data_IF_470951105507
#
_entry.id   IF_470951105507
#
_cell.length_a   1.000
_cell.length_b   1.000
_cell.length_c   1.000
_cell.angle_alpha   90.00
_cell.angle_beta   90.00
_cell.angle_gamma   90.00
#
_symmetry.space_group_name_H-M   'P 1'
#
loop_
_entity.id
_entity.type
_entity.pdbx_description
1 polymer ?
#
# COMPACT_ATOMS: atom_id res chain seq x y z
N UNK A 1 -0.01 5.68 -11.72
CA UNK A 1 1.19 5.70 -10.38
C UNK A 1 1.20 7.29 -9.99
N UNK A 2 1.40 7.43 -8.38
CA UNK A 2 1.50 9.23 -7.73
C UNK A 2 2.98 9.70 -8.58
N UNK A 3 3.29 10.71 -7.92
CA UNK A 3 4.86 11.35 -8.62
C UNK A 3 5.54 10.99 -7.68
N UNK A 4 5.20 10.15 -6.12
CA UNK A 4 6.48 10.27 -5.07
C UNK A 4 6.52 8.79 -5.31
N UNK A 5 5.49 7.94 -5.85
CA UNK A 5 6.00 6.57 -5.84
C UNK A 5 7.13 6.28 -7.10
N UNK A 6 6.77 7.05 -7.98
CA UNK A 6 7.49 7.07 -9.22
C UNK A 6 8.96 7.70 -8.95
N UNK A 7 8.87 8.74 -7.92
CA UNK A 7 10.36 9.10 -7.44
C UNK A 7 11.07 8.02 -6.65
N UNK A 8 10.32 7.24 -5.82
CA UNK A 8 11.03 6.48 -4.64
C UNK A 8 11.61 5.04 -5.89
N UNK A 9 10.65 4.34 -6.86
CA UNK A 9 11.15 3.64 -7.77
C UNK A 9 12.47 3.67 -8.80
N UNK A 10 11.90 4.98 -8.99
CA UNK A 10 13.42 5.40 -10.14
C UNK A 10 14.61 5.67 -9.39
N UNK A 11 15.05 6.12 -8.05
CA UNK A 11 15.66 5.95 -7.56
C UNK A 11 16.42 4.44 -7.53
N UNK A 12 15.20 3.26 -7.46
CA UNK A 12 15.64 1.78 -7.03
C UNK A 12 16.27 1.43 -8.75
N UNK A 13 15.81 1.73 -10.03
CA UNK A 13 16.47 1.40 -10.94
C UNK A 13 17.49 1.54 -10.95
N UNK A 14 18.16 -0.10 -11.75
CA UNK A 14 19.55 0.00 -11.64
C UNK A 14 20.15 0.62 -12.82
N UNK A 15 21.59 1.39 -12.89
CA UNK A 15 22.18 2.18 -13.57
C UNK A 15 22.01 1.66 -15.14
N UNK A 16 22.44 0.65 -15.40
CA UNK A 16 22.25 0.05 -16.44
C UNK A 16 20.70 -0.04 -17.01
N UNK A 17 20.05 0.06 -17.94
CA UNK A 17 18.63 0.02 -18.82
C UNK A 17 18.90 -0.94 -19.33
N UNK A 18 18.73 -2.34 -18.83
CA UNK A 18 18.08 -3.22 -19.51
C UNK A 18 16.86 -3.41 -19.18
N UNK A 19 16.26 -3.33 -20.04
CA UNK A 19 14.50 -3.68 -19.84
C UNK A 19 14.04 -4.65 -19.26
N UNK A 20 14.51 -5.89 -19.30
CA UNK A 20 14.32 -6.89 -18.76
C UNK A 20 15.05 -7.07 -16.99
N UNK A 21 15.51 -5.76 -16.39
CA UNK A 21 15.98 -5.91 -15.53
C UNK A 21 14.98 -5.97 -13.77
N UNK A 22 14.99 -6.52 -12.94
CA UNK A 22 14.14 -6.23 -12.11
C UNK A 22 14.24 -5.54 -11.03
N UNK A 23 13.07 -4.60 -11.12
CA UNK A 23 12.85 -3.08 -10.07
C UNK A 23 13.21 -3.25 -8.75
N UNK A 24 12.93 -4.55 -8.19
CA UNK A 24 13.44 -5.10 -7.06
C UNK A 24 14.54 -6.55 -7.13
N UNK A 25 15.34 -6.06 -7.29
CA UNK A 25 16.45 -6.98 -6.99
C UNK A 25 16.97 -7.53 -5.61
N UNK A 26 17.70 -8.24 -5.26
CA UNK A 26 18.94 -8.59 -4.36
C UNK A 26 19.70 -8.08 -4.93
N UNK A 27 21.25 -7.57 -4.62
CA UNK A 27 22.47 -7.17 -4.53
C UNK A 27 22.87 -8.39 -5.75
N UNK A 28 22.67 -8.97 -5.83
CA UNK A 28 23.37 -10.07 -6.61
C UNK A 28 22.56 -9.91 -7.93
N UNK A 29 21.29 -9.17 -7.95
CA UNK A 29 20.26 -9.21 -9.49
C UNK A 29 19.33 -10.25 -9.40
N UNK A 30 19.08 -10.47 -8.40
CA UNK A 30 17.90 -11.96 -8.20
C UNK A 30 16.93 -11.26 -7.88
N UNK A 31 15.78 -12.19 -8.16
CA UNK A 31 14.10 -11.99 -7.36
C UNK A 31 14.41 -12.28 -5.96
N UNK A 32 13.52 -11.23 -5.31
CA UNK A 32 13.19 -11.13 -3.86
C UNK A 32 12.58 -12.86 -3.79
N UNK A 33 12.78 -13.67 -3.03
CA UNK A 33 12.19 -14.59 -2.21
C UNK A 33 11.23 -14.31 -1.09
N UNK A 34 9.87 -13.97 -1.49
CA UNK A 34 8.27 -13.97 -0.80
C UNK A 34 8.13 -14.72 0.04
N UNK A 35 8.88 -15.98 0.85
CA UNK A 35 8.74 -16.39 2.49
C UNK A 35 10.03 -15.50 2.74
N UNK A 36 11.04 -14.74 2.21
CA UNK A 36 11.72 -14.49 3.11
C UNK A 36 11.39 -13.33 3.69
N UNK A 37 10.81 -12.37 2.70
CA UNK A 37 10.41 -11.38 2.52
C UNK A 37 9.45 -10.80 3.89
N UNK A 38 8.39 -11.73 3.61
CA UNK A 38 7.35 -11.68 4.98
C UNK A 38 8.10 -12.12 6.18
N UNK A 39 8.86 -13.31 6.55
CA UNK A 39 9.31 -13.69 7.64
C UNK A 39 10.50 -13.00 8.43
N UNK A 40 11.12 -12.06 7.24
CA UNK A 40 12.38 -11.61 7.66
C UNK A 40 12.16 -9.41 7.98
N UNK A 41 11.24 -9.35 6.89
CA UNK A 41 10.89 -8.21 6.87
C UNK A 41 9.34 -7.53 7.66
N UNK A 42 8.40 -8.19 7.05
CA UNK A 42 7.13 -7.31 6.79
C UNK A 42 6.80 -7.68 8.43
N UNK A 43 6.58 -9.04 8.74
CA UNK A 43 6.14 -9.72 9.98
C UNK A 43 6.74 -8.97 11.30
N UNK A 44 8.35 -9.00 11.44
CA UNK A 44 9.24 -8.28 12.47
C UNK A 44 9.24 -6.81 12.46
N UNK A 45 8.34 -6.04 11.40
CA UNK A 45 8.71 -4.73 11.20
C UNK A 45 7.07 -4.32 11.93
N UNK A 46 5.90 -5.29 11.23
CA UNK A 46 4.85 -4.96 12.06
C UNK A 46 4.60 -5.37 13.25
N UNK A 47 5.33 -6.31 13.99
CA UNK A 47 6.02 -6.44 15.34
C UNK A 47 6.18 -5.52 16.18
N UNK A 48 7.04 -4.79 15.71
CA UNK A 48 7.43 -3.97 16.40
C UNK A 48 6.48 -1.93 16.55
N UNK A 49 6.02 -2.33 15.52
CA UNK A 49 4.91 -1.33 15.61
C UNK A 49 3.67 -1.24 16.66
N UNK A 50 3.03 -3.46 17.03
CA UNK A 50 2.43 -3.44 17.75
C UNK A 50 1.22 -4.10 16.89
N UNK A 51 1.34 -3.86 15.15
CA UNK A 51 0.74 -4.88 14.62
C UNK A 51 0.66 -6.29 14.31
N UNK A 52 -0.38 -7.12 14.51
CA UNK A 52 -0.56 -8.54 14.54
C UNK A 52 -1.09 -9.05 12.92
N UNK A 53 -0.51 -10.61 12.79
CA UNK A 53 -1.90 -10.46 11.58
C UNK A 53 -1.00 -10.31 10.37
N UNK A 54 0.11 -9.61 10.25
CA UNK A 54 0.40 -9.28 8.77
C UNK A 54 0.80 -10.36 7.89
N UNK A 55 0.51 -10.19 6.87
CA UNK A 55 0.64 -11.43 5.19
C UNK A 55 0.79 -10.15 4.29
N UNK A 56 0.88 -11.15 3.08
CA UNK A 56 0.45 -10.25 1.68
C UNK A 56 -1.04 -9.81 1.58
N UNK A 57 -1.86 -10.55 1.52
CA UNK A 57 -3.09 -10.57 1.42
C UNK A 57 -3.49 -9.10 2.40
N UNK A 58 -3.38 -9.04 3.56
CA UNK A 58 -3.05 -7.76 4.03
C UNK A 58 -2.57 -6.20 3.52
N UNK A 59 -1.49 -6.20 2.90
CA UNK A 59 -1.48 -5.19 2.39
C UNK A 59 -2.67 -4.87 0.79
N UNK A 60 -2.85 -6.08 0.32
CA UNK A 60 -3.98 -5.76 -0.91
C UNK A 60 -5.51 -5.32 -0.20
N UNK A 61 -5.77 -5.64 1.27
CA UNK A 61 -7.05 -5.08 1.71
C UNK A 61 -6.52 -3.51 2.16
N UNK A 62 -5.72 -3.67 3.18
CA UNK A 62 -5.07 -2.21 2.83
C UNK A 62 -5.28 -1.10 2.23
N UNK A 63 -5.06 -1.75 0.85
CA UNK A 63 -4.99 -0.50 -0.48
C UNK A 63 -6.53 -0.82 -0.91
N UNK A 64 -7.34 -1.89 -0.83
CA UNK A 64 -9.04 -1.71 -1.30
C UNK A 64 -9.65 -0.79 -0.19
N UNK A 65 -8.87 -0.81 1.37
CA UNK A 65 -9.39 -0.25 2.01
C UNK A 65 -9.28 1.67 1.96
N UNK A 66 -8.40 1.80 1.37
CA UNK A 66 -7.73 3.08 1.05
C UNK A 66 -8.55 3.95 -0.46
N UNK A 67 -8.78 3.11 -0.99
CA UNK A 67 -8.94 3.02 -2.31
C UNK A 67 -10.43 3.65 -2.40
N UNK A 68 -11.08 2.40 -1.50
CA UNK A 68 -12.70 3.28 -0.29
C UNK A 68 -12.73 4.12 0.00
N UNK A 69 -11.53 4.46 0.95
CA UNK A 69 -11.52 5.92 2.02
C UNK A 69 -11.20 7.37 0.66
N UNK A 70 -10.94 7.63 -0.20
CA UNK A 70 -10.66 7.85 -1.23
C UNK A 70 -11.93 8.43 -2.31
N UNK A 71 -13.19 7.31 -1.59
CA UNK A 71 -14.37 7.74 -2.33
C UNK A 71 -13.85 7.29 -4.19
N UNK A 72 -13.08 5.86 -4.39
CA UNK A 72 -13.20 5.28 -5.52
C UNK A 72 -13.90 5.36 -6.36
N UNK A 73 -14.26 4.66 -6.86
CA UNK A 73 -15.71 3.61 -8.21
C UNK A 73 -15.22 2.38 -7.63
N UNK A 74 -16.03 1.35 -7.80
CA UNK A 74 -15.76 -0.02 -7.50
C UNK A 74 -15.29 -0.90 -8.64
N UNK A 75 -15.64 -0.11 -9.92
CA UNK A 75 -14.97 -0.74 -11.10
C UNK A 75 -13.64 -0.33 -11.22
N UNK A 76 -13.09 0.81 -10.62
CA UNK A 76 -12.21 1.41 -10.71
C UNK A 76 -10.73 0.14 -9.79
N UNK A 77 -11.67 0.18 -8.31
CA UNK A 77 -11.04 -0.34 -7.36
C UNK A 77 -10.67 -1.66 -8.30
N UNK A 78 -11.74 -2.32 -8.28
CA UNK A 78 -11.67 -3.82 -8.96
C UNK A 78 -10.67 -3.87 -10.24
N UNK A 79 -10.51 -3.14 -11.13
CA UNK A 79 -9.37 -3.07 -12.34
C UNK A 79 -8.06 -2.86 -11.36
N UNK A 80 -7.79 -1.55 -10.36
CA UNK A 80 -6.65 -1.31 -9.83
C UNK A 80 -5.98 -2.90 -8.97
N UNK A 81 -6.79 -3.69 -8.12
CA UNK A 81 -6.46 -4.38 -7.93
C UNK A 81 -6.03 -6.35 -9.07
N UNK A 82 -6.21 -5.74 -10.00
CA UNK A 82 -6.67 -6.50 -10.61
C UNK A 82 -8.08 -8.04 -10.07
N UNK A 83 -8.51 -8.49 -11.46
CA UNK A 83 -9.93 -8.66 -11.02
C UNK A 83 -9.91 -10.37 -10.04
N UNK A 84 -9.06 -10.17 -9.57
CA UNK A 84 -8.47 -11.63 -8.50
C UNK A 84 -10.00 -11.29 -6.79
N UNK A 85 -11.34 -10.94 -7.04
CA UNK A 85 -12.70 -10.75 -6.47
C UNK A 85 -13.39 -11.00 -7.57
N UNK A 86 -13.73 -12.18 -7.45
CA UNK A 86 -14.62 -12.52 -8.49
C UNK A 86 -16.16 -12.59 -7.96
N UNK A 87 -16.82 -11.59 -7.70
CA UNK A 87 -18.39 -11.44 -7.97
C UNK A 87 -18.53 -10.26 -8.14
N UNK A 88 -19.17 -9.61 -9.42
CA UNK A 88 -19.89 -8.10 -9.77
C UNK A 88 -19.30 -7.96 -10.66
N UNK A 89 -20.01 -8.17 -11.83
CA UNK A 89 -20.70 -7.16 -12.85
C UNK A 89 -19.33 -6.45 -14.36
N UNK A 90 -19.32 -7.17 -15.50
CA UNK A 90 -18.53 -6.79 -16.72
C UNK A 90 -18.67 -5.97 -17.65
N UNK A 91 -19.85 -5.04 -18.07
CA UNK A 91 -20.29 -4.54 -19.28
C UNK A 91 -20.10 -3.19 -19.47
N UNK A 92 -19.99 -2.12 -18.32
CA UNK A 92 -20.48 -0.85 -18.36
C UNK A 92 -19.58 -0.29 -18.51
N UNK A 93 -18.21 -0.59 -17.01
CA UNK A 93 -16.78 0.35 -16.59
C UNK A 93 -15.91 0.29 -17.99
N UNK A 94 -15.58 -0.27 -18.97
CA UNK A 94 -14.17 -0.45 -20.11
C UNK A 94 -13.78 0.63 -20.12
N UNK A 95 -14.60 1.82 -20.58
CA UNK A 95 -14.28 2.83 -21.79
C UNK A 95 -13.16 4.23 -20.94
N UNK A 96 -13.34 4.18 -18.92
CA UNK A 96 -12.54 5.12 -18.33
C UNK A 96 -11.58 5.32 -17.73
N UNK A 97 -11.64 3.65 -17.57
CA UNK A 97 -10.27 3.09 -16.51
C UNK A 97 -9.10 3.79 -16.24
N UNK A 98 -8.35 3.94 -17.40
CA UNK A 98 -6.82 4.63 -17.11
C UNK A 98 -6.64 5.93 -16.55
N UNK A 99 -7.85 6.87 -16.66
CA UNK A 99 -7.56 8.26 -16.06
C UNK A 99 -7.91 7.90 -14.75
N UNK A 100 -9.06 7.75 -14.31
CA UNK A 100 -9.88 7.56 -13.61
C UNK A 100 -9.19 6.32 -12.23
N UNK A 101 -8.28 5.04 -12.62
CA UNK A 101 -7.46 4.26 -12.11
C UNK A 101 -5.98 5.68 -11.66
N UNK A 102 -5.70 6.17 -12.54
CA UNK A 102 -4.45 7.19 -12.08
C UNK A 102 -4.59 8.00 -11.17
N UNK A 103 -5.97 8.80 -11.31
CA UNK A 103 -6.13 9.74 -10.24
C UNK A 103 -6.36 9.08 -8.77
N UNK A 104 -7.20 8.24 -8.65
CA UNK A 104 -7.58 7.40 -7.73
C UNK A 104 -6.27 6.90 -6.85
N UNK A 105 -5.40 6.52 -8.14
CA UNK A 105 -3.69 6.28 -6.89
C UNK A 105 -3.07 7.56 -6.75
N UNK A 106 -3.03 8.55 -7.10
CA UNK A 106 -2.77 9.68 -6.72
C UNK A 106 -2.93 10.23 -5.50
N UNK A 107 -4.55 9.37 -5.38
CA UNK A 107 -5.44 10.34 -3.76
C UNK A 107 -5.16 9.73 -2.76
N UNK A 108 -4.84 8.18 -3.06
CA UNK A 108 -4.23 7.44 -1.89
C UNK A 108 -2.85 7.96 -1.45
N UNK A 109 -2.14 8.65 -2.61
CA UNK A 109 -0.55 8.64 -2.37
C UNK A 109 -0.81 10.10 -1.73
N UNK A 110 -1.23 10.90 -1.84
CA UNK A 110 -2.01 12.25 -1.38
C UNK A 110 -2.31 11.66 0.60
N UNK A 111 -3.18 10.66 0.67
CA UNK A 111 -3.70 10.30 1.71
C UNK A 111 -2.35 10.10 2.31
N UNK A 112 -1.49 9.00 2.25
CA UNK A 112 -0.35 8.10 2.88
C UNK A 112 0.89 9.53 3.11
N UNK A 113 0.97 10.33 2.16
CA UNK A 113 2.16 11.60 1.88
C UNK A 113 1.52 12.61 2.66
N UNK A 114 0.95 13.04 2.96
CA UNK A 114 0.35 14.24 4.04
C UNK A 114 0.82 13.92 5.19
N UNK A 115 1.73 15.47 5.89
CA UNK A 115 2.23 15.64 7.01
C UNK A 115 1.45 15.14 8.25
N UNK A 116 1.67 13.99 9.45
CA UNK A 116 1.33 13.26 10.32
C UNK A 116 0.00 13.67 10.54
N UNK A 117 -1.16 12.83 10.15
CA UNK A 117 -2.20 12.63 11.16
C UNK A 117 -2.42 11.56 12.27
N UNK A 118 -0.81 11.70 13.09
CA UNK A 118 -0.46 10.25 14.58
C UNK A 118 0.62 11.16 15.11
N UNK A 119 0.51 12.05 15.50
CA UNK A 119 1.08 11.94 17.26
C UNK A 119 -0.39 12.56 17.63
N UNK A 120 -0.89 11.25 17.55
CA UNK A 120 -2.03 11.22 18.96
C UNK A 120 -0.85 10.05 20.05
N UNK A 121 -0.07 10.96 20.61
CA UNK A 121 0.20 10.12 22.19
C UNK A 121 -0.61 10.32 22.94
N UNK A 122 -1.97 9.63 23.24
CA UNK A 122 -2.80 10.01 24.44
C UNK A 122 -2.25 9.14 25.58
N UNK A 123 -1.70 10.25 26.23
CA UNK A 123 -1.21 10.52 27.86
C UNK A 123 -2.32 9.71 28.85
N UNK A 124 -2.36 8.30 28.61
CA UNK A 124 -3.10 7.40 29.67
C UNK A 124 -2.58 7.77 31.16
N UNK A 125 -1.62 8.77 31.39
CA UNK A 125 -1.53 8.81 32.98
C UNK A 125 -1.75 10.37 33.12
N UNK A 126 -3.34 10.15 33.99
CA UNK A 126 -3.01 10.66 35.33
C UNK A 126 -5.05 11.14 35.45
N UNK A 127 -5.45 10.20 36.58
CA UNK A 127 -6.26 10.58 37.49
C UNK A 127 -6.62 9.51 38.39
N UNK A 128 -5.40 9.57 39.71
CA UNK A 128 -5.44 10.33 40.94
C UNK A 128 -6.36 9.54 41.69
N UNK A 129 -6.09 9.42 42.92
CA UNK A 129 -6.30 9.07 43.84
C UNK A 129 -6.94 9.37 44.53
N UNK A 130 -8.11 9.15 45.56
CA UNK A 130 -9.05 10.03 46.00
C UNK A 130 -10.58 9.64 45.84
N UNK A 131 -11.22 8.42 46.75
CA UNK A 131 -12.37 8.16 47.41
C UNK A 131 -12.03 8.08 48.86
N UNK A 132 -12.32 8.70 49.75
CA UNK A 132 -12.56 8.18 50.97
C UNK A 132 -13.74 7.67 51.19
#
# INVERSE_FOLDING_TARGET
MGAKSIEILSARKPAAVNPDALVFSTDRGTAYDRHNLINRQLKPTCKKLGLTGANWHWLRHANATLLDAVGTPLGTVQALLGHSSSEITREVYLHSIPADARAAVQKVEDLLMRPKLTQVAENWKTGSLLIQ
#
